data_IF_013294845626
#
_entry.id   IF_013294845626
#
_cell.length_a   1.000
_cell.length_b   1.000
_cell.length_c   1.000
_cell.angle_alpha   90.00
_cell.angle_beta   90.00
_cell.angle_gamma   90.00
#
_symmetry.space_group_name_H-M   'P 1'
#
loop_
_entity.id
_entity.type
_entity.pdbx_description
1 polymer ?
#
# COMPACT_ATOMS: atom_id res chain seq x y z
N UNK A 1 -9.45 -16.50 -2.68
CA UNK A 1 -8.13 -17.41 -2.34
C UNK A 1 -6.97 -17.40 -1.66
N UNK A 2 -5.99 -18.18 -1.78
CA UNK A 2 -4.70 -18.20 -0.28
C UNK A 2 -3.57 -18.18 -1.30
N UNK A 3 -2.61 -18.01 -1.18
CA UNK A 3 -1.38 -17.21 -1.21
C UNK A 3 0.09 -17.91 -0.42
N UNK A 4 0.88 -18.18 -1.05
CA UNK A 4 2.67 -19.03 -0.28
C UNK A 4 2.60 -17.27 0.28
N UNK A 5 3.72 -16.99 1.06
CA UNK A 5 4.70 -16.22 1.70
C UNK A 5 5.32 -15.04 -0.11
N UNK A 6 5.30 -15.87 -0.83
CA UNK A 6 6.41 -15.15 -1.76
C UNK A 6 5.22 -14.43 -2.73
N UNK A 7 4.33 -15.56 -2.86
CA UNK A 7 2.91 -14.88 -4.29
C UNK A 7 2.53 -13.60 -3.15
N UNK A 8 2.61 -13.87 -1.84
CA UNK A 8 1.97 -12.28 -1.33
C UNK A 8 3.19 -11.25 -1.40
N UNK A 9 3.91 -11.66 -1.20
CA UNK A 9 5.03 -10.28 -1.63
C UNK A 9 5.14 -9.87 -2.75
N UNK A 10 5.04 -10.87 -3.82
CA UNK A 10 4.78 -9.92 -5.27
C UNK A 10 3.68 -9.18 -5.57
N UNK A 11 2.54 -10.09 -4.89
CA UNK A 11 0.88 -9.35 -4.93
C UNK A 11 1.04 -8.28 -3.83
N UNK A 12 1.85 -8.09 -3.52
CA UNK A 12 1.68 -6.82 -2.28
C UNK A 12 2.78 -5.86 -2.85
N UNK A 13 3.82 -6.30 -3.97
CA UNK A 13 4.97 -5.50 -3.86
C UNK A 13 5.93 -4.99 -2.82
N UNK A 14 5.85 -6.20 -1.30
CA UNK A 14 6.83 -6.23 -0.12
C UNK A 14 7.50 -6.64 -0.14
N UNK A 15 8.71 -6.51 0.02
CA UNK A 15 9.91 -7.88 0.61
C UNK A 15 9.22 -8.70 1.59
N UNK A 16 9.90 -10.15 1.46
CA UNK A 16 9.14 -11.41 2.10
C UNK A 16 9.60 -11.23 3.57
N UNK A 17 10.58 -10.34 3.59
CA UNK A 17 10.45 -9.86 5.39
C UNK A 17 9.72 -8.81 6.06
N UNK A 18 8.92 -8.10 5.40
CA UNK A 18 7.50 -7.66 5.31
C UNK A 18 6.38 -8.46 5.64
N UNK A 19 6.60 -9.88 5.20
CA UNK A 19 5.47 -10.46 4.73
C UNK A 19 5.79 -11.17 6.69
N UNK A 20 6.94 -11.69 6.64
CA UNK A 20 6.78 -12.16 7.92
C UNK A 20 6.95 -11.41 9.34
N UNK A 21 7.39 -10.22 8.75
CA UNK A 21 7.03 -9.02 10.04
C UNK A 21 5.32 -9.29 10.69
N UNK A 22 4.44 -8.69 9.56
CA UNK A 22 2.97 -8.92 9.01
C UNK A 22 2.52 -10.21 9.81
N UNK A 23 2.98 -11.15 9.73
CA UNK A 23 2.82 -12.80 10.26
C UNK A 23 2.96 -12.39 11.40
N UNK A 24 4.44 -11.87 12.20
CA UNK A 24 4.57 -12.40 13.37
C UNK A 24 4.00 -11.80 14.41
N UNK A 25 3.37 -10.28 13.84
CA UNK A 25 2.85 -8.98 14.76
C UNK A 25 1.61 -9.46 14.53
N UNK A 26 0.93 -10.63 14.14
CA UNK A 26 -0.52 -11.31 13.98
C UNK A 26 -1.22 -10.03 12.94
N UNK A 27 -1.02 -9.47 12.24
CA UNK A 27 -1.59 -7.83 11.74
C UNK A 27 -2.74 -8.55 10.13
N UNK A 28 -1.92 -9.68 9.69
CA UNK A 28 -2.65 -10.48 8.69
C UNK A 28 -3.32 -11.89 9.20
N UNK A 29 -4.27 -12.38 8.74
CA UNK A 29 -4.32 -14.04 8.81
C UNK A 29 -3.56 -14.77 8.33
N UNK A 30 -3.57 -15.62 8.40
CA UNK A 30 -2.74 -17.30 8.16
C UNK A 30 -3.39 -18.40 8.35
N UNK A 31 -2.95 -19.22 7.73
CA UNK A 31 -3.73 -20.50 7.78
C UNK A 31 -2.36 -21.52 7.72
N UNK A 32 -2.34 -22.27 8.73
CA UNK A 32 -1.01 -23.10 8.79
C UNK A 32 -1.27 -24.62 8.09
N UNK A 33 -0.92 -25.29 7.38
CA UNK A 33 -1.13 -26.61 6.75
C UNK A 33 -0.22 -27.37 6.61
N UNK A 34 0.30 -28.14 7.47
CA UNK A 34 1.53 -28.94 7.92
C UNK A 34 2.48 -28.39 8.33
N UNK A 35 3.35 -28.07 6.93
CA UNK A 35 4.78 -27.09 7.20
C UNK A 35 4.79 -26.29 6.04
N UNK A 36 3.57 -25.42 6.02
CA UNK A 36 3.18 -24.79 4.53
C UNK A 36 2.62 -23.31 5.69
N UNK A 37 2.58 -22.34 5.32
CA UNK A 37 1.59 -20.87 5.33
C UNK A 37 1.37 -20.57 4.36
N UNK A 38 -0.47 -20.30 4.56
CA UNK A 38 -0.69 -19.77 3.71
C UNK A 38 -1.45 -18.47 3.89
N UNK A 39 -1.51 -17.44 3.06
CA UNK A 39 -2.19 -16.27 2.87
C UNK A 39 -3.61 -15.88 2.56
N UNK A 40 -4.75 -15.35 3.02
CA UNK A 40 -5.65 -14.98 2.51
C UNK A 40 -5.86 -14.18 2.16
N UNK A 41 -5.87 -14.04 0.57
CA UNK A 41 -5.81 -13.18 -0.64
C UNK A 41 -6.55 -12.01 -0.03
N UNK A 42 -7.99 -11.93 -0.22
CA UNK A 42 -8.53 -11.12 0.30
C UNK A 42 -8.48 -9.78 1.38
N UNK A 43 -8.22 -10.23 2.27
CA UNK A 43 -8.19 -9.73 3.65
C UNK A 43 -7.38 -8.42 2.97
N UNK A 44 -6.34 -8.03 2.24
CA UNK A 44 -5.53 -7.07 1.39
C UNK A 44 -6.36 -5.81 0.57
N UNK A 45 -7.42 -6.42 0.45
CA UNK A 45 -8.10 -5.38 -0.47
C UNK A 45 -8.54 -3.59 -0.10
N UNK A 46 -8.89 -3.96 1.29
CA UNK A 46 -8.30 -2.25 1.75
C UNK A 46 -7.02 -1.87 1.36
N UNK A 47 -5.97 -2.54 1.90
CA UNK A 47 -4.83 -1.80 2.08
C UNK A 47 -4.39 -1.35 0.21
N UNK A 48 -4.80 -2.48 -1.00
CA UNK A 48 -4.88 -1.96 -2.24
C UNK A 48 -5.61 -0.60 -2.71
N UNK A 49 -6.63 -0.73 -2.42
CA UNK A 49 -7.86 0.39 -2.52
C UNK A 49 -7.26 1.87 -1.86
N UNK A 50 -7.01 1.61 -0.87
CA UNK A 50 -6.24 3.10 -0.32
C UNK A 50 -4.78 3.69 -0.80
N UNK A 51 -4.12 2.54 -0.91
CA UNK A 51 -3.18 3.07 -1.93
C UNK A 51 -3.10 3.67 -3.04
N UNK A 52 -4.46 2.61 -4.12
CA UNK A 52 -4.49 3.19 -5.14
C UNK A 52 -4.90 5.23 -5.30
N UNK A 53 -5.90 5.12 -3.78
CA UNK A 53 -6.56 6.49 -3.99
C UNK A 53 -5.25 7.26 -3.49
N UNK A 54 -4.20 6.74 -2.99
CA UNK A 54 -3.22 7.98 -2.70
C UNK A 54 -2.20 8.25 -3.41
N UNK A 55 -2.30 7.22 -4.22
CA UNK A 55 -1.64 7.33 -5.68
C UNK A 55 -2.11 8.40 -7.01
N UNK A 56 -3.58 8.20 -6.77
CA UNK A 56 -4.39 9.47 -7.47
C UNK A 56 -4.46 10.70 -6.73
N UNK A 57 -4.38 10.66 -5.75
CA UNK A 57 -4.31 12.10 -5.15
C UNK A 57 -3.10 12.61 -5.19
N UNK A 58 -1.64 11.84 -5.18
CA UNK A 58 -0.80 12.63 -5.27
C UNK A 58 -0.26 12.81 -6.94
N UNK A 59 -1.33 12.44 -8.19
CA UNK A 59 -1.03 12.73 -9.60
C UNK A 59 -1.35 13.78 -9.34
N UNK A 60 -3.08 14.24 -9.04
CA UNK A 60 -3.88 15.42 -8.81
C UNK A 60 -3.00 16.48 -8.41
N UNK A 61 -2.45 15.92 -7.25
CA UNK A 61 -1.67 17.00 -6.61
C UNK A 61 -0.54 17.84 -7.62
N UNK A 62 0.39 16.96 -8.09
CA UNK A 62 1.32 16.98 -9.20
C UNK A 62 0.68 17.64 -10.62
N UNK A 63 -0.52 17.46 -10.97
CA UNK A 63 -1.13 18.50 -11.99
C UNK A 63 -1.63 19.28 -11.89
N UNK A 64 -1.39 19.63 -10.22
CA UNK A 64 -2.56 21.34 -9.80
C UNK A 64 -1.36 22.03 -10.77
N UNK A 65 -2.01 23.29 -11.14
CA UNK A 65 -1.07 24.37 -11.90
C UNK A 65 -0.79 24.80 -10.56
N UNK A 66 0.56 25.68 -10.55
CA UNK A 66 1.18 26.25 -9.81
C UNK A 66 0.23 27.86 -9.96
N UNK A 67 -0.34 28.54 -8.41
CA UNK A 67 -1.02 29.16 -8.47
C UNK A 67 0.06 30.31 -8.81
N UNK A 68 -0.86 31.38 -10.12
CA UNK A 68 0.04 32.70 -10.38
C UNK A 68 0.58 33.15 -9.46
N UNK A 69 1.99 33.90 -9.77
CA UNK A 69 2.71 34.35 -8.43
C UNK A 69 2.10 36.12 -8.44
N UNK A 70 1.62 35.97 -6.96
CA UNK A 70 0.56 37.52 -7.07
C UNK A 70 1.84 38.25 -6.93
N UNK A 71 1.99 39.17 -7.70
CA UNK A 71 2.84 40.65 -7.79
C UNK A 71 2.20 41.65 -6.43
N UNK A 72 2.78 40.69 -5.44
CA UNK A 72 2.51 41.88 -4.55
C UNK A 72 3.17 42.98 -4.16
N UNK A 73 3.00 44.43 -4.71
CA UNK A 73 4.25 45.54 -4.46
C UNK A 73 3.36 45.64 -3.49
N UNK A 74 4.83 45.95 -2.51
CA UNK A 74 4.32 46.13 -1.09
C UNK A 74 4.08 47.84 -1.48
N UNK A 75 2.70 48.54 -1.51
CA UNK A 75 2.69 49.41 -1.68
C UNK A 75 2.58 50.37 -0.32
N UNK A 76 4.11 51.11 0.02
CA UNK A 76 4.80 51.87 1.33
C UNK A 76 3.29 52.97 2.21
#
# INVERSE_FOLDING_TARGET
MYLTIQETADYLDLPISEIHRLIREKQIRVLRLEDEIMIYREQFNLFLTEREKEKAALEDYLNTPVPEDIDIKDED
#
